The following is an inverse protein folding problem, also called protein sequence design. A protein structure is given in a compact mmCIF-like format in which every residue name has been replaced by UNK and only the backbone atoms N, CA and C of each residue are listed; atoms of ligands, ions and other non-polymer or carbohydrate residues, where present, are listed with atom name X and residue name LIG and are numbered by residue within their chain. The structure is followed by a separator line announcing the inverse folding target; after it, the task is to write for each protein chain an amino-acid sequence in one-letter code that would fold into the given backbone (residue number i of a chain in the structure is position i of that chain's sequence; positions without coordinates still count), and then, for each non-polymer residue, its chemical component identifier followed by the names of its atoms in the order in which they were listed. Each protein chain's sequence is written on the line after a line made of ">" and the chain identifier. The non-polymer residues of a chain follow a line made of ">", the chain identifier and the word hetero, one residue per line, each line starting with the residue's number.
data_IF_869000780360
#
_entry.id   IF_869000780360
#
_cell.length_a   1.000
_cell.length_b   1.000
_cell.length_c   1.000
_cell.angle_alpha   90.00
_cell.angle_beta   90.00
_cell.angle_gamma   90.00
#
_symmetry.space_group_name_H-M   'P 1'
#
loop_
_entity.id
_entity.type
_entity.pdbx_description
1 polymer ?
#
# COMPACT_ATOMS: atom_id res chain seq x y z
N UNK A 1 13.19 2.91 5.31
CA UNK A 1 13.76 2.12 6.18
C UNK A 1 13.45 1.18 6.92
N UNK A 2 13.93 -0.07 7.30
CA UNK A 2 13.55 -1.10 8.49
C UNK A 2 14.85 -1.39 9.01
N UNK A 3 14.87 -1.36 10.06
CA UNK A 3 15.42 -1.88 11.47
C UNK A 3 15.50 -3.24 11.30
N UNK A 4 16.37 -4.51 10.66
CA UNK A 4 16.83 -5.41 10.74
C UNK A 4 18.02 -5.80 11.26
N UNK A 5 17.96 -6.93 12.44
CA UNK A 5 19.90 -7.53 12.85
C UNK A 5 20.57 -6.17 13.50
N UNK A 6 19.84 -5.37 14.02
CA UNK A 6 20.30 -3.80 14.11
C UNK A 6 21.35 -2.97 13.00
N UNK A 7 20.88 -3.65 11.84
CA UNK A 7 21.15 -2.63 10.48
C UNK A 7 19.83 -2.04 10.32
N UNK A 8 20.65 -1.03 9.18
CA UNK A 8 19.14 -0.26 8.41
C UNK A 8 19.10 -0.57 7.02
N UNK A 9 18.17 -1.11 6.81
CA UNK A 9 17.68 -1.49 4.78
C UNK A 9 16.90 -0.72 4.74
N UNK A 10 17.34 -0.60 3.19
CA UNK A 10 16.60 0.21 2.48
C UNK A 10 15.06 -0.87 1.72
N UNK A 11 14.28 -0.05 1.94
CA UNK A 11 12.98 -1.01 0.91
C UNK A 11 12.46 0.06 -0.03
N UNK A 12 12.44 -1.10 -1.14
CA UNK A 12 11.73 -0.71 -2.57
C UNK A 12 10.24 -0.91 -2.28
N UNK A 13 9.05 -0.47 -2.58
CA UNK A 13 8.00 -0.89 -2.80
C UNK A 13 6.85 -0.26 -3.64
N UNK A 14 6.67 -1.58 -4.46
CA UNK A 14 5.64 -0.93 -5.64
C UNK A 14 4.55 -1.83 -5.53
N UNK A 15 3.34 -0.93 -5.78
CA UNK A 15 2.12 -1.64 -5.68
C UNK A 15 1.36 -1.39 -7.05
N UNK A 16 1.25 -2.98 -8.11
CA UNK A 16 0.32 -2.98 -9.20
C UNK A 16 -0.98 -3.41 -8.73
N UNK A 17 -2.30 -3.77 -10.25
CA UNK A 17 -3.13 -3.79 -10.15
C UNK A 17 -3.15 -5.29 -10.97
N UNK A 18 -3.54 -6.62 -10.60
CA UNK A 18 -3.50 -7.32 -11.10
C UNK A 18 -5.38 -7.52 -11.70
N UNK A 19 -5.14 -7.77 -13.18
CA UNK A 19 -6.39 -7.54 -13.67
C UNK A 19 -7.01 -9.15 -13.74
N UNK A 20 -6.28 -10.10 -13.34
CA UNK A 20 -6.97 -11.36 -13.42
C UNK A 20 -7.61 -12.04 -12.20
N UNK A 21 -6.95 -11.59 -11.36
CA UNK A 21 -7.36 -11.15 -10.12
C UNK A 21 -8.69 -10.33 -9.19
N UNK A 22 -8.52 -9.58 -10.00
CA UNK A 22 -9.35 -7.57 -9.79
C UNK A 22 -8.56 -7.36 -8.54
N UNK A 23 -7.27 -7.37 -7.85
CA UNK A 23 -6.68 -7.17 -6.28
C UNK A 23 -5.61 -5.88 -6.85
N UNK A 24 -4.94 -5.61 -5.89
CA UNK A 24 -3.78 -4.85 -5.68
C UNK A 24 -2.41 -6.01 -5.32
N UNK A 25 -1.54 -5.95 -6.17
CA UNK A 25 -0.34 -6.99 -6.08
C UNK A 25 0.37 -6.13 -4.93
N UNK A 26 1.52 -6.40 -4.22
CA UNK A 26 2.76 -6.05 -3.69
C UNK A 26 4.25 -6.79 -4.52
N UNK A 27 4.88 -6.16 -4.68
CA UNK A 27 6.19 -5.78 -5.15
C UNK A 27 7.29 -5.27 -4.13
N UNK A 28 8.42 -6.03 -4.13
CA UNK A 28 9.76 -5.22 -3.42
C UNK A 28 10.48 -5.95 -3.26
N UNK A 29 11.76 -5.44 -2.97
CA UNK A 29 13.12 -5.58 -2.50
C UNK A 29 13.36 -4.92 -1.58
N UNK A 30 14.24 -5.36 -1.07
CA UNK A 30 15.04 -4.34 0.23
C UNK A 30 16.87 -4.74 -0.27
N UNK A 31 17.44 -3.51 0.03
CA UNK A 31 18.82 -3.52 -0.15
C UNK A 31 19.68 -2.91 1.06
N UNK A 32 21.29 -3.17 1.11
CA UNK A 32 21.78 -2.91 2.28
C UNK A 32 22.01 -1.14 2.03
N UNK A 33 22.64 -0.45 2.79
CA UNK A 33 23.14 0.92 2.76
C UNK A 33 23.88 1.10 1.69
N UNK A 34 25.11 0.07 1.13
CA UNK A 34 25.93 -0.10 -0.08
C UNK A 34 25.19 -0.38 -1.45
N UNK A 35 23.94 -0.79 -1.21
CA UNK A 35 22.88 -0.92 -2.12
C UNK A 35 22.73 -2.42 -2.89
N UNK A 36 23.95 -2.95 -1.50
CA UNK A 36 23.74 -4.56 -2.11
C UNK A 36 22.21 -5.52 -1.71
N UNK A 37 21.63 -5.80 -3.05
CA UNK A 37 20.13 -6.92 -2.26
C UNK A 37 20.45 -7.76 -1.31
N UNK A 38 19.65 -7.88 -0.60
CA UNK A 38 19.15 -9.15 0.32
C UNK A 38 18.93 -10.44 -0.50
N UNK A 39 19.45 -11.38 0.12
CA UNK A 39 19.30 -12.82 -0.02
C UNK A 39 18.00 -12.99 0.35
N UNK A 40 17.72 -14.21 -0.41
CA UNK A 40 15.91 -14.65 -0.55
C UNK A 40 15.58 -15.00 1.10
N UNK A 41 16.93 -16.00 1.46
CA UNK A 41 17.10 -16.28 3.29
C UNK A 41 16.80 -15.29 3.86
N UNK A 42 17.20 -13.90 3.71
CA UNK A 42 17.31 -12.88 4.49
C UNK A 42 16.09 -12.23 4.38
N UNK A 43 15.48 -12.30 2.81
CA UNK A 43 13.64 -11.84 2.70
C UNK A 43 13.05 -12.63 3.32
N UNK A 44 13.14 -14.11 3.83
CA UNK A 44 11.84 -14.83 4.02
C UNK A 44 12.14 -14.51 5.65
N UNK A 45 13.54 -13.93 6.45
CA UNK A 45 13.72 -13.76 7.49
C UNK A 45 13.07 -12.57 8.06
N UNK A 46 13.31 -11.55 7.08
CA UNK A 46 12.68 -10.31 7.28
C UNK A 46 11.09 -10.34 7.81
N UNK A 47 10.82 -11.22 6.64
CA UNK A 47 9.16 -11.07 6.24
C UNK A 47 8.52 -12.53 7.20
N UNK A 48 9.21 -13.13 7.75
CA UNK A 48 8.35 -14.07 8.80
C UNK A 48 8.00 -13.23 10.58
N UNK A 49 7.73 -12.40 10.29
CA UNK A 49 7.63 -12.00 11.83
C UNK A 49 6.54 -12.97 12.86
N UNK A 50 6.54 -13.37 13.56
CA UNK A 50 5.17 -14.00 14.61
C UNK A 50 3.94 -13.90 13.77
N UNK A 51 3.66 -12.41 13.93
CA UNK A 51 1.86 -12.38 13.63
C UNK A 51 2.02 -12.36 12.05
N UNK A 52 3.13 -12.75 10.80
CA UNK A 52 2.54 -12.65 9.98
C UNK A 52 2.47 -14.49 8.91
N UNK A 53 2.62 -14.99 9.54
CA UNK A 53 2.51 -16.36 9.55
C UNK A 53 2.09 -17.33 8.45
N UNK A 54 0.82 -16.71 7.58
CA UNK A 54 0.13 -17.54 6.59
C UNK A 54 0.71 -16.93 5.08
N UNK A 55 0.95 -15.12 4.86
CA UNK A 55 1.04 -13.94 3.81
C UNK A 55 2.29 -14.99 3.14
N UNK A 56 3.71 -14.98 4.42
CA UNK A 56 5.03 -14.69 4.15
C UNK A 56 5.25 -16.28 3.06
N UNK A 57 4.26 -17.31 3.13
CA UNK A 57 4.66 -18.24 2.35
C UNK A 57 4.12 -18.19 0.72
N UNK A 58 3.21 -16.75 0.33
CA UNK A 58 2.42 -16.66 -1.22
C UNK A 58 4.21 -15.93 -1.72
N UNK A 59 5.34 -15.59 -0.21
CA UNK A 59 5.96 -14.61 -1.35
C UNK A 59 7.18 -15.75 -2.47
N UNK A 60 7.09 -14.85 -3.54
CA UNK A 60 8.23 -15.29 -4.53
C UNK A 60 8.28 -14.27 -5.34
N UNK A 61 9.91 -14.50 -6.03
CA UNK A 61 10.76 -13.98 -7.22
C UNK A 61 9.69 -13.80 -8.46
N UNK A 62 9.69 -12.51 -8.88
CA UNK A 62 9.14 -12.59 -10.10
C UNK A 62 9.82 -11.34 -11.19
N UNK A 63 9.33 -11.68 -12.39
CA UNK A 63 9.68 -10.31 -13.01
C UNK A 63 8.46 -9.20 -13.21
N UNK A 64 9.47 -8.32 -12.79
CA UNK A 64 8.32 -6.84 -12.13
C UNK A 64 7.60 -6.69 -13.82
N UNK A 65 5.80 -6.76 -13.60
CA UNK A 65 5.22 -6.52 -15.21
C UNK A 65 5.56 -5.34 -15.86
N UNK A 66 5.93 -4.37 -15.11
CA UNK A 66 6.22 -2.64 -15.68
C UNK A 66 7.92 -2.52 -15.68
N UNK A 67 8.51 -3.11 -15.31
CA UNK A 67 9.78 -3.08 -14.86
C UNK A 67 10.87 -3.75 -15.94
N UNK A 68 10.66 -5.14 -15.67
CA UNK A 68 11.07 -6.36 -16.48
C UNK A 68 12.34 -6.61 -15.83
N UNK A 69 12.49 -6.54 -14.10
CA UNK A 69 13.59 -6.92 -13.36
C UNK A 69 12.88 -7.54 -12.36
N UNK A 70 14.15 -8.15 -11.16
CA UNK A 70 13.06 -9.36 -10.51
C UNK A 70 13.18 -8.70 -9.41
N UNK A 71 12.00 -8.99 -8.82
CA UNK A 71 11.20 -8.25 -7.59
C UNK A 71 10.45 -9.38 -6.61
N UNK A 72 10.85 -9.17 -5.72
CA UNK A 72 9.60 -10.37 -5.20
C UNK A 72 8.68 -9.66 -4.71
N UNK A 73 6.91 -10.77 -4.77
CA UNK A 73 5.95 -10.27 -4.93
C UNK A 73 5.16 -11.08 -3.86
N UNK A 74 3.85 -10.61 -3.42
CA UNK A 74 3.08 -11.84 -2.35
C UNK A 74 1.99 -12.27 -3.58
N UNK A 75 2.07 -13.45 -3.84
CA UNK A 75 0.80 -13.37 -4.98
C UNK A 75 -0.73 -13.42 -4.78
N UNK A 76 -1.23 -12.98 -5.46
CA UNK A 76 -2.61 -12.39 -5.07
C UNK A 76 -3.84 -13.68 -5.07
N UNK A 77 -3.76 -14.82 -5.06
CA UNK A 77 -4.69 -16.11 -4.85
C UNK A 77 -5.35 -15.96 -3.66
N UNK A 78 -5.03 -15.30 -3.32
CA UNK A 78 -5.47 -15.42 -1.71
C UNK A 78 -6.53 -14.11 -1.22
N UNK A 79 -6.16 -12.80 -1.80
CA UNK A 79 -6.29 -11.58 -1.57
C UNK A 79 -7.74 -11.58 -0.94
N UNK A 80 -8.61 -11.89 -2.10
CA UNK A 80 -9.89 -12.22 -2.04
C UNK A 80 -10.64 -12.36 -0.87
N UNK A 81 -9.95 -13.79 -0.96
CA UNK A 81 -10.42 -14.40 0.30
C UNK A 81 -10.30 -13.71 1.77
N UNK A 82 -9.13 -13.50 1.70
CA UNK A 82 -8.35 -12.79 3.10
C UNK A 82 -8.97 -11.55 3.20
N UNK A 83 -9.01 -10.72 1.91
CA UNK A 83 -9.97 -9.16 2.26
C UNK A 83 -11.30 -9.31 2.80
N UNK A 84 -11.57 -9.66 2.47
CA UNK A 84 -13.73 -10.29 2.31
C UNK A 84 -13.32 -10.53 4.25
N UNK A 85 -12.84 -11.08 4.58
CA UNK A 85 -12.74 -12.47 5.93
C UNK A 85 -12.88 -10.83 6.60
N UNK A 86 -12.13 -10.08 6.22
CA UNK A 86 -11.28 -8.60 7.58
C UNK A 86 -13.62 -8.02 7.50
N UNK A 87 -13.85 -8.28 8.67
CA UNK A 87 -15.11 -7.26 9.05
C UNK A 87 -15.09 -5.66 8.88
N UNK A 88 -15.89 -4.90 8.75
CA UNK A 88 -16.16 -3.84 8.93
C UNK A 88 -16.06 -2.54 7.37
N UNK A 89 -16.86 -1.62 7.54
CA UNK A 89 -16.48 -0.53 6.58
C UNK A 89 -15.18 0.13 6.68
N UNK A 90 -14.81 0.23 5.81
CA UNK A 90 -12.98 1.10 5.96
C UNK A 90 -12.68 0.86 4.39
N UNK A 91 -11.64 1.58 4.21
CA UNK A 91 -10.72 1.92 2.93
C UNK A 91 -10.57 0.81 2.65
N UNK A 92 -10.31 -0.38 1.19
CA UNK A 92 -10.26 -1.41 1.01
C UNK A 92 -8.72 -1.45 1.10
N UNK A 93 -8.25 -0.64 0.05
CA UNK A 93 -6.56 -0.15 -0.05
C UNK A 93 -6.14 0.11 1.57
N UNK A 94 -6.31 0.52 2.82
CA UNK A 94 -5.73 0.41 3.90
C UNK A 94 -5.96 -0.67 4.72
N UNK A 95 -7.23 -1.86 4.04
CA UNK A 95 -7.28 -3.14 5.00
C UNK A 95 -6.15 -3.99 4.30
N UNK A 96 -5.86 -3.41 3.04
CA UNK A 96 -5.17 -4.55 1.79
C UNK A 96 -3.51 -4.32 2.79
N UNK A 97 -3.32 -3.41 2.36
CA UNK A 97 -1.84 -2.66 3.29
C UNK A 97 -1.62 -3.05 4.74
N UNK A 98 -2.68 -3.03 5.55
CA UNK A 98 -2.90 -3.57 6.84
C UNK A 98 -2.27 -4.83 6.77
N UNK A 99 -2.67 -5.85 6.09
CA UNK A 99 -2.51 -7.41 5.77
C UNK A 99 -1.12 -7.60 5.15
N UNK A 100 -1.36 -6.95 3.89
CA UNK A 100 0.13 -7.28 2.71
C UNK A 100 1.72 -6.34 3.15
N UNK A 101 1.07 -5.54 3.78
CA UNK A 101 2.39 -4.90 3.86
C UNK A 101 2.98 -5.03 5.24
N UNK A 102 2.30 -5.65 6.07
CA UNK A 102 3.07 -5.76 7.90
C UNK A 102 4.61 -6.66 7.71
N UNK A 103 4.10 -8.28 6.52
CA UNK A 103 5.08 -9.03 6.05
C UNK A 103 7.06 -8.21 5.91
N UNK A 104 6.82 -6.66 5.41
CA UNK A 104 7.35 -6.21 5.12
C UNK A 104 7.57 -4.90 5.61
N UNK A 105 6.76 -4.72 6.93
CA UNK A 105 7.00 -3.77 7.51
C UNK A 105 6.55 -2.75 7.07
N UNK A 106 5.66 -2.46 6.51
CA UNK A 106 4.79 -1.41 6.00
C UNK A 106 3.31 -1.42 6.89
N UNK A 107 2.96 0.05 7.30
CA UNK A 107 2.01 0.09 7.78
C UNK A 107 1.13 1.04 6.80
N UNK A 108 -0.20 1.18 6.46
CA UNK A 108 -1.16 1.85 5.92
C UNK A 108 -0.86 3.40 6.82
N UNK A 109 -0.77 4.83 6.62
CA UNK A 109 -1.23 5.61 7.03
C UNK A 109 -2.38 5.95 8.17
N UNK A 110 -2.22 6.06 9.34
CA UNK A 110 -3.85 6.54 9.73
C UNK A 110 -4.86 7.43 9.25
N UNK A 111 -4.22 8.40 8.64
CA UNK A 111 -5.23 9.28 7.66
C UNK A 111 -6.15 8.50 6.81
N UNK A 112 -5.60 7.18 6.15
CA UNK A 112 -6.64 6.38 5.41
C UNK A 112 -8.23 5.71 6.11
N UNK A 113 -7.82 5.58 7.39
CA UNK A 113 -8.57 4.95 8.46
C UNK A 113 -9.81 6.39 9.08
N UNK A 114 -9.22 7.48 8.53
CA UNK A 114 -10.30 8.45 9.20
C UNK A 114 -11.30 9.11 8.21
N UNK A 115 -12.79 8.87 8.48
CA UNK A 115 -13.58 9.10 7.33
C UNK A 115 -14.01 10.32 6.82
N UNK A 116 -13.34 11.53 7.63
CA UNK A 116 -12.98 13.04 7.89
C UNK A 116 -12.59 13.89 6.33
N UNK A 117 -11.73 12.78 5.69
CA UNK A 117 -11.23 13.51 4.65
C UNK A 117 -11.72 13.92 3.46
N UNK A 118 -12.95 12.96 2.92
CA UNK A 118 -13.44 13.01 1.77
C UNK A 118 -15.04 13.99 1.86
N UNK A 119 -15.26 14.48 3.06
CA UNK A 119 -16.66 15.32 3.49
C UNK A 119 -16.17 17.35 3.12
N UNK A 120 -14.80 17.20 3.69
CA UNK A 120 -14.73 18.73 3.77
C UNK A 120 -14.35 19.37 2.33
N UNK A 121 -13.81 18.29 1.45
CA UNK A 121 -13.54 19.24 -0.17
C UNK A 121 -14.92 19.28 -1.06
N UNK A 122 -15.88 18.55 -0.65
CA UNK A 122 -17.15 18.97 -0.90
C UNK A 122 -17.43 20.19 -0.64
N UNK A 123 -17.48 20.47 0.55
CA UNK A 123 -18.23 21.52 1.41
C UNK A 123 -17.38 23.34 0.85
N UNK A 124 -16.29 23.31 1.03
CA UNK A 124 -15.49 24.14 0.36
C UNK A 124 -15.82 24.54 -1.25
N UNK A 125 -16.32 23.63 -2.19
CA UNK A 125 -16.26 24.11 -3.29
C UNK A 125 -18.11 24.35 -3.69
N UNK A 126 -18.30 24.03 -3.03
CA UNK A 126 -19.91 24.46 -2.64
C UNK A 126 -20.10 26.04 -2.46
N UNK A 127 -19.23 26.60 -1.95
CA UNK A 127 -19.65 28.44 -1.51
C UNK A 127 -18.28 29.39 -1.86
N UNK A 128 -18.11 28.59 -2.96
CA UNK A 128 -17.14 29.94 -4.02
C UNK A 128 -17.92 30.07 -5.09
N UNK A 129 -19.39 29.99 -5.26
CA UNK A 129 -20.06 30.07 -6.46
C UNK A 129 -21.27 31.48 -6.33
N UNK A 130 -21.07 32.48 -5.59
CA UNK A 130 -22.15 33.58 -5.71
C UNK A 130 -21.71 34.53 -4.62
N UNK A 131 -20.68 35.43 -5.64
CA UNK A 131 -20.90 37.02 -5.78
C UNK A 131 -20.21 38.01 -6.53
N UNK A 132 -21.82 38.07 -6.92
CA UNK A 132 -21.44 38.58 -8.60
C UNK A 132 -22.41 39.52 -8.66
N UNK A 133 -23.09 40.20 -8.09
CA UNK A 133 -24.30 40.98 -8.27
C UNK A 133 -24.15 42.01 -9.07
N UNK A 134 -24.18 42.55 -10.16
CA UNK A 134 -24.48 43.50 -11.18
C UNK A 134 -25.10 44.75 -10.40
N UNK A 135 -24.17 45.89 -9.76
CA UNK A 135 -25.09 46.84 -9.69
C UNK A 135 -25.13 47.87 -11.12
N UNK A 136 -26.84 48.17 -11.56
CA UNK A 136 -27.47 48.62 -12.31
C UNK A 136 -27.07 50.45 -11.87
N UNK A 137 -26.03 50.57 -12.70
CA UNK A 137 -26.75 52.77 -11.90
C UNK A 137 -27.36 53.05 -12.79
N UNK A 138 -28.61 53.13 -13.05
CA UNK A 138 -29.46 54.46 -13.16
C UNK A 138 -29.18 55.39 -12.42
N UNK A 139 -28.47 56.81 -13.20
CA UNK A 139 -28.63 57.76 -13.85
C UNK A 139 -27.95 58.69 -14.25
#
# INVERSE_FOLDING_TARGET
>A
MVKWRKEVVNRQVHVTYNPTYCVPVLWFNFYRRDGTPLTSSEIMEISSNEDSMEISQYISLNEHPILGVLFYNIHPCKTKDIINELSGKGNYIAKWLSVYGAPIGLAPPDALFTSKALSQRSEDASQSSDDGSLSTLEM
#
